data_IF_473207173417
#
_entry.id   IF_473207173417
#
_cell.length_a   1.000
_cell.length_b   1.000
_cell.length_c   1.000
_cell.angle_alpha   90.00
_cell.angle_beta   90.00
_cell.angle_gamma   90.00
#
_symmetry.space_group_name_H-M   'P 1'
#
loop_
_entity.id
_entity.type
_entity.pdbx_description
1 polymer ?
#
# COMPACT_ATOMS: atom_id res chain seq x y z
N UNK A 1 0.46 10.91 -5.87
CA UNK A 1 -0.13 9.64 -5.16
C UNK A 1 -0.66 8.60 -6.22
N UNK A 2 -0.41 7.42 -6.49
CA UNK A 2 -0.86 6.50 -7.18
C UNK A 2 -0.68 5.15 -6.33
N UNK A 3 -1.79 4.35 -6.41
CA UNK A 3 -2.03 2.89 -6.34
C UNK A 3 -2.53 1.72 -7.03
N UNK A 4 -1.66 0.76 -6.96
CA UNK A 4 -2.11 -0.32 -8.10
C UNK A 4 -2.61 -1.40 -7.41
N UNK A 5 -3.54 -2.10 -7.50
CA UNK A 5 -4.85 -2.99 -7.04
C UNK A 5 -4.57 -3.76 -7.73
N UNK A 6 -4.30 -3.84 -9.28
CA UNK A 6 -4.85 -5.02 -10.45
C UNK A 6 -3.33 -5.95 -10.23
N UNK A 7 -2.90 -5.97 -9.23
CA UNK A 7 -1.61 -7.01 -9.13
C UNK A 7 -1.39 -7.96 -7.98
N UNK A 8 -1.98 -9.64 -8.56
CA UNK A 8 -1.96 -10.37 -8.10
C UNK A 8 -1.04 -10.86 -6.72
N UNK A 9 -1.68 -10.51 -5.31
CA UNK A 9 -1.64 -10.74 -4.05
C UNK A 9 -0.49 -9.52 -3.18
N UNK A 10 -0.20 -8.70 -4.29
CA UNK A 10 0.49 -7.51 -3.50
C UNK A 10 -0.46 -5.93 -4.33
N UNK A 11 -0.05 -5.20 -3.48
CA UNK A 11 -0.63 -3.67 -3.69
C UNK A 11 0.84 -2.87 -2.98
N UNK A 12 1.06 -2.14 -4.89
CA UNK A 12 2.47 -1.76 -4.96
C UNK A 12 1.54 0.11 -4.52
N UNK A 13 2.34 0.63 -4.23
CA UNK A 13 2.16 2.37 -3.45
C UNK A 13 3.33 3.07 -4.15
N UNK A 14 2.96 4.07 -5.44
CA UNK A 14 4.02 5.04 -5.94
C UNK A 14 3.57 6.32 -5.26
N UNK A 15 4.70 6.93 -4.83
CA UNK A 15 4.79 8.42 -4.57
C UNK A 15 6.09 8.88 -5.20
N UNK A 16 6.48 8.44 -6.44
CA UNK A 16 7.82 8.88 -7.43
C UNK A 16 6.99 9.67 -8.10
N UNK A 17 7.72 10.84 -8.99
CA UNK A 17 7.36 11.32 -10.08
C UNK A 17 8.36 10.49 -11.01
N UNK A 18 9.03 9.64 -11.24
CA UNK A 18 9.59 9.03 -11.78
C UNK A 18 8.71 7.68 -11.67
N UNK A 19 8.69 7.44 -13.19
CA UNK A 19 7.24 5.96 -13.43
C UNK A 19 8.20 4.70 -13.39
N UNK A 20 9.62 5.24 -13.81
CA UNK A 20 10.58 3.82 -13.81
C UNK A 20 11.04 3.48 -12.38
N UNK A 21 11.00 4.67 -11.36
CA UNK A 21 11.67 4.54 -10.35
C UNK A 21 11.26 3.05 -9.03
N UNK A 22 11.81 3.32 -7.84
CA UNK A 22 11.04 2.08 -6.90
C UNK A 22 9.63 2.36 -6.65
N UNK A 23 9.22 1.28 -6.04
CA UNK A 23 7.77 1.46 -5.34
C UNK A 23 7.56 0.78 -4.02
N UNK A 24 6.95 0.73 -3.33
CA UNK A 24 6.76 0.34 -1.58
C UNK A 24 5.58 -1.08 -1.83
N UNK A 25 6.15 -2.08 -1.66
CA UNK A 25 5.19 -3.81 -2.25
C UNK A 25 4.24 -3.72 -0.48
N UNK A 26 3.48 -4.19 -0.66
CA UNK A 26 2.89 -4.84 0.18
C UNK A 26 2.06 -6.03 -0.22
N UNK A 27 1.74 -6.83 1.14
CA UNK A 27 1.08 -7.87 0.89
C UNK A 27 -0.07 -7.44 1.11
N UNK A 28 -1.05 -8.46 -0.25
CA UNK A 28 -2.75 -8.24 0.39
C UNK A 28 -3.22 -8.07 2.10
N UNK A 29 -2.55 -8.97 2.72
CA UNK A 29 -2.83 -9.01 4.19
C UNK A 29 -2.16 -7.92 5.13
N UNK A 30 -0.84 -7.61 4.68
CA UNK A 30 0.09 -6.30 5.28
C UNK A 30 -1.26 -5.14 4.52
N UNK A 31 -1.80 -4.85 3.69
CA UNK A 31 -2.40 -3.70 3.26
C UNK A 31 -4.06 -3.66 4.04
N UNK A 32 -4.66 -4.74 3.78
CA UNK A 32 -6.20 -4.86 4.34
C UNK A 32 -5.37 -4.35 6.17
N UNK A 33 -4.70 -4.91 6.66
CA UNK A 33 -4.67 -4.45 8.25
C UNK A 33 -3.82 -3.57 8.15
N UNK A 34 -3.51 -2.69 7.61
CA UNK A 34 -3.27 -0.95 7.80
C UNK A 34 -4.86 -0.75 7.20
N UNK A 35 -4.81 -0.96 6.68
CA UNK A 35 -6.83 -0.01 6.02
C UNK A 35 -7.22 -0.23 7.36
N UNK A 36 -7.38 -1.55 8.17
CA UNK A 36 -8.38 -2.17 9.30
C UNK A 36 -7.86 -1.07 10.61
N UNK A 37 -6.73 -1.05 10.91
CA UNK A 37 -5.69 -0.32 12.06
C UNK A 37 -6.35 1.47 11.83
N UNK A 38 -6.41 1.80 10.39
CA UNK A 38 -6.62 3.38 10.47
C UNK A 38 -7.99 3.27 10.70
N UNK A 39 -9.15 2.38 9.90
CA UNK A 39 -10.27 2.79 10.41
C UNK A 39 -10.82 2.50 12.05
N UNK A 40 -9.99 1.48 12.69
CA UNK A 40 -10.27 1.47 13.89
C UNK A 40 -9.74 2.91 15.06
N UNK A 41 -8.99 3.48 14.25
CA UNK A 41 -8.01 4.56 14.85
C UNK A 41 -6.78 3.54 15.91
N UNK A 42 -6.63 2.54 15.60
CA UNK A 42 -5.66 1.78 16.39
C UNK A 42 -3.64 1.53 15.40
N UNK A 43 -3.86 2.40 14.56
CA UNK A 43 -2.56 2.65 13.83
C UNK A 43 -1.89 3.40 15.01
N UNK A 44 -0.84 2.75 15.94
CA UNK A 44 0.68 3.52 16.39
C UNK A 44 1.44 3.62 15.96
N UNK A 45 2.20 4.55 15.21
CA UNK A 45 3.04 5.04 14.47
C UNK A 45 3.82 6.07 15.53
#
# INVERSE_FOLDING_TARGET
>A
MEVASNLPGIRAVRDSKTPAGPALIFSSSAWTRFLTCITDGTLNV
#
